data_IF_312196604009
#
_entry.id   IF_312196604009
#
_cell.length_a   1.000
_cell.length_b   1.000
_cell.length_c   1.000
_cell.angle_alpha   90.00
_cell.angle_beta   90.00
_cell.angle_gamma   90.00
#
_symmetry.space_group_name_H-M   'P 1'
#
loop_
_entity.id
_entity.type
_entity.pdbx_description
1 polymer ?
#
# COMPACT_ATOMS: atom_id res chain seq x y z
N UNK A 1 4.22 -19.22 31.26
CA UNK A 1 2.99 -19.21 30.54
C UNK A 1 2.91 -18.11 29.12
N UNK A 2 2.40 -19.24 28.18
CA UNK A 2 2.29 -18.62 26.99
C UNK A 2 0.99 -17.72 26.55
N UNK A 3 1.18 -16.49 26.60
CA UNK A 3 -0.10 -15.82 26.39
C UNK A 3 -0.43 -15.92 25.13
N UNK A 4 -1.57 -16.98 24.68
CA UNK A 4 -2.18 -16.94 23.66
C UNK A 4 -3.03 -16.13 22.96
N UNK A 5 -2.50 -14.76 22.44
CA UNK A 5 -3.43 -13.69 21.71
C UNK A 5 -4.67 -14.09 20.97
N UNK A 6 -6.00 -14.43 21.64
CA UNK A 6 -7.15 -14.33 20.73
C UNK A 6 -7.04 -13.97 19.57
N UNK A 7 -6.99 -14.35 18.54
CA UNK A 7 -7.13 -14.30 17.12
C UNK A 7 -8.13 -13.17 17.17
N UNK A 8 -8.31 -11.53 17.27
CA UNK A 8 -9.53 -11.09 17.38
C UNK A 8 -9.94 -10.97 15.40
N UNK A 9 -11.23 -11.24 15.44
CA UNK A 9 -12.31 -11.59 14.17
C UNK A 9 -11.56 -10.33 13.55
N UNK A 10 -11.73 -10.33 12.31
CA UNK A 10 -11.40 -9.48 11.35
C UNK A 10 -12.91 -8.17 11.17
N UNK A 11 -12.84 -7.68 11.71
CA UNK A 11 -13.89 -6.08 11.56
C UNK A 11 -13.65 -5.52 9.68
N UNK A 12 -15.16 -5.54 9.36
CA UNK A 12 -14.65 -5.10 7.72
C UNK A 12 -15.79 -3.73 8.33
N UNK A 13 -15.28 -2.15 7.54
CA UNK A 13 -15.64 -1.09 7.76
C UNK A 13 -16.46 -0.91 7.07
N UNK A 14 -17.29 0.34 7.39
CA UNK A 14 -18.19 0.63 6.13
C UNK A 14 -17.65 1.06 5.32
N UNK A 15 -18.51 1.32 3.52
CA UNK A 15 -17.82 2.37 3.03
C UNK A 15 -17.78 3.50 3.63
N UNK A 16 -18.99 4.26 4.33
CA UNK A 16 -18.70 5.83 4.59
C UNK A 16 -17.51 5.55 5.62
N UNK A 17 -17.34 4.81 6.42
CA UNK A 17 -16.23 4.65 7.74
C UNK A 17 -14.72 4.87 6.30
N UNK A 18 -15.06 4.21 5.56
CA UNK A 18 -13.69 4.36 4.77
C UNK A 18 -13.01 5.46 4.03
N UNK A 19 -14.24 5.60 3.28
CA UNK A 19 -14.22 7.01 2.52
C UNK A 19 -13.84 8.14 3.72
N UNK A 20 -14.09 8.68 5.20
CA UNK A 20 -13.91 9.66 5.93
C UNK A 20 -12.14 9.03 6.81
N UNK A 21 -12.24 7.96 6.74
CA UNK A 21 -10.22 7.48 6.83
C UNK A 21 -9.82 7.99 5.89
N UNK A 22 -9.99 7.67 4.60
CA UNK A 22 -9.27 8.11 3.38
C UNK A 22 -8.88 9.71 2.75
N UNK A 23 -10.24 10.51 3.50
CA UNK A 23 -10.40 11.89 2.78
C UNK A 23 -9.41 12.50 4.27
N UNK A 24 -9.60 11.76 5.85
CA UNK A 24 -8.59 12.42 6.50
C UNK A 24 -7.05 12.34 6.25
N UNK A 25 -7.00 11.06 5.59
CA UNK A 25 -5.47 10.55 5.12
C UNK A 25 -4.49 11.43 4.16
N UNK A 26 -5.36 11.88 3.40
CA UNK A 26 -5.07 12.62 2.45
C UNK A 26 -4.72 13.97 3.19
N UNK A 27 -5.29 14.41 4.17
CA UNK A 27 -4.83 15.63 4.16
C UNK A 27 -3.86 15.17 5.70
N UNK A 28 -3.72 14.71 5.98
CA UNK A 28 -2.51 14.11 7.10
C UNK A 28 -2.38 13.01 7.27
N UNK A 29 -1.43 12.27 6.84
CA UNK A 29 -0.67 11.04 6.91
C UNK A 29 -0.69 10.43 8.04
N UNK A 30 -0.20 11.24 9.33
CA UNK A 30 0.11 11.07 10.83
C UNK A 30 -1.40 12.01 11.67
N UNK A 31 -1.55 10.86 12.67
CA UNK A 31 -2.48 11.65 13.21
C UNK A 31 -1.87 11.89 14.80
N UNK A 32 -1.72 12.89 15.63
CA UNK A 32 -1.57 12.41 17.24
C UNK A 32 -2.97 12.04 17.66
N UNK A 33 -2.68 11.89 19.22
CA UNK A 33 -3.35 10.82 20.12
C UNK A 33 -5.13 11.92 20.06
N UNK A 34 -5.26 12.79 20.21
CA UNK A 34 -6.17 14.02 20.43
C UNK A 34 -7.13 13.78 18.72
N UNK A 35 -6.64 13.90 17.84
CA UNK A 35 -7.37 13.88 16.59
C UNK A 35 -7.76 12.46 15.97
N UNK A 36 -6.75 11.33 16.70
CA UNK A 36 -7.39 10.19 16.68
C UNK A 36 -8.59 9.41 17.31
N UNK A 37 -8.37 10.67 18.59
CA UNK A 37 -9.94 10.25 19.56
C UNK A 37 -11.22 10.91 18.89
N UNK A 38 -11.07 11.54 18.23
CA UNK A 38 -12.17 12.60 17.44
C UNK A 38 -12.13 11.52 16.55
N UNK A 39 -11.40 11.46 15.59
CA UNK A 39 -12.68 10.81 14.49
C UNK A 39 -12.72 9.03 14.96
N UNK A 40 -12.03 8.46 15.62
CA UNK A 40 -12.48 7.22 16.37
C UNK A 40 -14.12 7.52 17.14
N UNK A 41 -14.29 8.52 17.64
CA UNK A 41 -15.81 9.03 17.96
C UNK A 41 -16.83 9.62 16.59
N UNK A 42 -16.01 10.14 16.07
CA UNK A 42 -17.21 10.28 14.78
C UNK A 42 -17.64 9.12 13.83
N UNK A 43 -16.36 8.22 13.78
CA UNK A 43 -16.77 7.10 12.92
C UNK A 43 -17.40 6.05 13.46
N UNK A 44 -17.47 6.01 15.11
CA UNK A 44 -18.00 5.11 16.26
C UNK A 44 -16.67 3.69 15.97
N UNK A 45 -15.80 3.92 16.00
CA UNK A 45 -14.69 3.16 15.92
C UNK A 45 -13.72 3.30 17.59
N UNK A 46 -13.05 1.99 17.65
CA UNK A 46 -12.15 2.67 18.68
C UNK A 46 -10.58 3.32 18.08
N UNK A 47 -9.69 4.22 18.99
CA UNK A 47 -8.55 4.61 19.02
C UNK A 47 -7.38 3.55 17.97
N UNK A 48 -7.48 1.81 18.48
CA UNK A 48 -6.89 0.91 18.39
C UNK A 48 -6.94 1.06 16.92
N UNK A 49 -8.20 0.62 16.25
CA UNK A 49 -8.85 0.47 15.15
C UNK A 49 -8.66 1.54 13.80
N UNK A 50 -8.43 2.97 14.64
CA UNK A 50 -7.87 3.97 13.54
C UNK A 50 -6.59 3.92 13.09
N UNK A 51 -5.75 3.38 14.60
CA UNK A 51 -4.22 3.60 14.71
C UNK A 51 -3.69 2.10 13.21
N UNK A 52 -4.58 1.39 13.33
CA UNK A 52 -3.86 0.08 12.45
C UNK A 52 -4.34 0.63 10.97
N UNK A 53 -5.70 1.10 10.96
CA UNK A 53 -5.65 1.85 9.48
C UNK A 53 -4.97 2.48 9.26
N UNK A 54 -4.50 3.47 9.68
CA UNK A 54 -3.13 4.55 9.16
C UNK A 54 -2.43 3.83 9.05
N UNK A 55 -1.63 2.90 10.25
CA UNK A 55 -0.68 2.31 9.71
C UNK A 55 -0.66 1.28 8.67
N UNK A 56 -1.75 0.43 8.38
CA UNK A 56 -1.40 -0.17 7.27
C UNK A 56 -1.88 0.94 5.83
N UNK A 57 -2.33 1.93 6.13
CA UNK A 57 -2.74 3.22 4.74
C UNK A 57 -1.42 3.45 4.05
N UNK A 58 -0.44 3.69 5.75
CA UNK A 58 0.88 4.22 5.07
C UNK A 58 1.41 3.37 4.71
N UNK A 59 1.51 2.15 5.02
CA UNK A 59 2.69 0.58 4.34
C UNK A 59 2.05 0.60 3.10
N UNK A 60 0.77 0.87 2.38
CA UNK A 60 0.32 0.60 1.48
C UNK A 60 0.46 1.73 0.22
N UNK A 61 0.80 2.97 0.79
CA UNK A 61 0.90 4.18 0.05
C UNK A 61 2.73 4.15 -0.09
N UNK A 62 3.55 3.42 1.32
CA UNK A 62 4.94 3.42 0.99
C UNK A 62 5.30 2.36 -0.13
N UNK A 63 4.41 1.24 0.00
CA UNK A 63 4.97 0.04 -1.32
C UNK A 63 4.41 0.54 -2.70
N UNK A 64 3.17 1.28 -2.83
CA UNK A 64 2.52 2.51 -4.27
C UNK A 64 3.64 2.75 -4.93
N UNK A 65 4.36 4.03 -3.97
CA UNK A 65 5.92 4.55 -4.23
C UNK A 65 6.82 4.12 -4.55
N UNK A 66 7.55 2.28 -3.62
CA UNK A 66 8.14 1.79 -4.34
C UNK A 66 8.18 0.96 -5.75
N UNK A 67 6.67 0.73 -6.09
CA UNK A 67 6.51 -0.30 -7.39
C UNK A 67 6.10 0.94 -8.20
N UNK A 68 6.36 2.41 -8.00
CA UNK A 68 5.99 3.33 -8.99
C UNK A 68 7.49 3.55 -9.39
N UNK A 69 8.59 3.57 -8.49
CA UNK A 69 10.10 3.99 -8.56
C UNK A 69 10.70 2.33 -9.29
N UNK A 70 10.44 1.57 -8.94
CA UNK A 70 10.92 0.55 -9.62
C UNK A 70 9.95 0.12 -10.89
N UNK A 71 8.87 0.74 -11.35
CA UNK A 71 8.45 0.55 -12.81
C UNK A 71 9.01 1.39 -13.46
N UNK A 72 9.29 3.14 -13.34
CA UNK A 72 9.99 4.04 -14.12
C UNK A 72 11.18 3.45 -13.95
N UNK A 73 12.19 2.80 -13.22
CA UNK A 73 13.63 2.31 -13.59
C UNK A 73 13.29 1.05 -14.45
N UNK A 74 12.44 0.34 -14.53
CA UNK A 74 12.41 -0.68 -15.44
C UNK A 74 12.10 -0.30 -16.63
N UNK A 75 11.42 0.87 -17.25
CA UNK A 75 11.00 1.71 -18.32
C UNK A 75 12.14 2.27 -18.79
N UNK A 76 13.05 2.90 -18.25
CA UNK A 76 14.35 3.37 -18.45
C UNK A 76 14.92 2.53 -19.32
N UNK A 77 15.14 1.18 -17.88
CA UNK A 77 16.06 0.06 -18.78
C UNK A 77 15.57 -0.39 -20.33
N UNK A 78 14.09 -1.00 -20.41
CA UNK A 78 13.63 -1.09 -21.30
C UNK A 78 14.34 0.13 -22.64
N UNK A 79 14.12 0.88 -22.41
CA UNK A 79 14.34 2.49 -23.10
C UNK A 79 15.91 3.07 -23.88
N UNK A 80 16.89 2.02 -23.30
CA UNK A 80 18.53 1.66 -22.70
C UNK A 80 18.77 0.51 -23.67
N UNK A 81 17.93 -0.43 -24.26
CA UNK A 81 18.31 -1.99 -24.62
C UNK A 81 19.02 -1.52 -26.14
N UNK A 82 19.97 -1.94 -26.31
CA UNK A 82 20.20 -1.46 -27.71
C UNK A 82 19.68 -3.26 -28.55
N UNK A 83 19.04 -2.79 -29.80
CA UNK A 83 18.59 -4.26 -30.20
C UNK A 83 19.98 -4.88 -30.78
N UNK A 84 20.57 -5.59 -29.87
CA UNK A 84 21.18 -6.55 -30.81
C UNK A 84 20.01 -7.65 -30.75
N UNK A 85 19.12 -7.61 -32.34
CA UNK A 85 18.49 -9.03 -32.93
C UNK A 85 18.32 -8.64 -34.01
N UNK A 86 19.75 -8.83 -35.14
CA UNK A 86 19.31 -9.12 -36.48
C UNK A 86 20.82 -9.91 -36.98
N UNK A 87 20.69 -11.58 -36.94
CA UNK A 87 21.43 -11.37 -38.55
C UNK A 87 20.81 -12.89 -38.69
N UNK A 88 19.54 -13.73 -39.28
CA UNK A 88 19.71 -14.75 -39.83
C UNK A 88 21.13 -15.22 -40.47
N UNK A 89 21.59 -16.65 -40.44
CA UNK A 89 22.37 -17.33 -41.43
C UNK A 89 21.62 -19.39 -41.13
N UNK A 90 20.66 -19.34 -41.64
CA UNK A 90 20.98 -20.48 -41.54
C UNK A 90 22.12 -21.50 -42.15
N UNK A 91 22.04 -22.82 -41.48
CA UNK A 91 22.50 -24.15 -42.05
C UNK A 91 22.64 -25.27 -41.44
N UNK A 92 21.50 -26.08 -41.64
CA UNK A 92 21.33 -27.14 -41.38
C UNK A 92 21.37 -27.77 -43.26
N UNK A 93 23.07 -28.08 -43.24
CA UNK A 93 23.41 -29.19 -44.46
C UNK A 93 23.94 -30.56 -43.48
N UNK A 94 23.10 -32.21 -43.93
CA UNK A 94 23.64 -33.15 -44.04
C UNK A 94 23.74 -33.74 -42.67
#
# INVERSE_FOLDING_TARGET
MTNKRKKKTRTVFTRSQVFQLESTFDMKRYLSSSERAGLAASLHLTETQVKIWFQNRRNKWKRQLAAEIEAANMAQRMRAVPLLYHQQSGNFHR
#
